data_IF_679721912404
#
_entry.id   IF_679721912404
#
_cell.length_a   1.000
_cell.length_b   1.000
_cell.length_c   1.000
_cell.angle_alpha   90.00
_cell.angle_beta   90.00
_cell.angle_gamma   90.00
#
_symmetry.space_group_name_H-M   'P 1'
#
loop_
_entity.id
_entity.type
_entity.pdbx_description
1 polymer ?
#
# COMPACT_ATOMS: atom_id res chain seq x y z
N UNK A 1 -24.76 0.03 -2.14
CA UNK A 1 -23.46 1.17 -1.81
C UNK A 1 -22.19 0.60 -2.16
N UNK A 2 -21.60 1.24 -3.66
CA UNK A 2 -20.53 1.07 -4.20
C UNK A 2 -19.17 1.78 -3.05
N UNK A 3 -18.31 1.25 -2.36
CA UNK A 3 -17.65 1.84 -1.47
C UNK A 3 -16.36 2.63 -2.36
N UNK A 4 -16.35 3.20 -3.40
CA UNK A 4 -15.96 3.76 -4.43
C UNK A 4 -16.66 5.07 -4.51
N UNK A 5 -18.14 5.20 -4.35
CA UNK A 5 -18.53 6.70 -4.46
C UNK A 5 -19.24 6.64 -2.97
N UNK A 6 -18.19 6.44 -1.74
CA UNK A 6 -18.53 7.05 -0.43
C UNK A 6 -17.85 7.99 -0.38
N UNK A 7 -18.18 9.16 0.43
CA UNK A 7 -17.27 10.59 0.85
C UNK A 7 -15.87 9.93 1.65
N UNK A 8 -15.87 9.11 2.76
CA UNK A 8 -15.10 8.45 3.58
C UNK A 8 -13.74 7.75 2.43
N UNK A 9 -12.30 8.66 2.84
CA UNK A 9 -11.52 8.10 2.25
C UNK A 9 -10.83 6.56 2.31
N UNK A 10 -11.46 6.18 3.63
CA UNK A 10 -10.85 4.87 4.03
C UNK A 10 -11.87 3.84 3.04
N UNK A 11 -13.24 4.05 3.11
CA UNK A 11 -14.10 3.37 2.39
C UNK A 11 -13.55 3.29 1.00
N UNK A 12 -13.35 4.39 0.25
CA UNK A 12 -12.76 4.39 -1.43
C UNK A 12 -11.24 3.71 -1.28
N UNK A 13 -10.90 3.70 -0.16
CA UNK A 13 -9.40 3.09 -0.23
C UNK A 13 -9.76 1.49 -0.18
N UNK A 14 -10.77 0.68 0.56
CA UNK A 14 -11.11 -0.47 0.35
C UNK A 14 -11.65 -0.57 -0.45
N UNK A 15 -12.02 0.04 -1.13
CA UNK A 15 -13.13 -0.15 -2.54
C UNK A 15 -12.04 -0.87 -3.72
N UNK A 16 -10.56 -0.33 -3.39
CA UNK A 16 -9.23 -0.58 -4.24
C UNK A 16 -8.17 -1.91 -3.77
N UNK A 17 -8.36 -1.71 -2.70
CA UNK A 17 -7.13 -2.75 -1.42
C UNK A 17 -8.66 -3.68 -0.60
N UNK A 18 -9.44 -4.14 -1.43
CA UNK A 18 -10.34 -5.20 -1.04
C UNK A 18 -10.00 -6.07 -0.29
N UNK A 19 -8.71 -6.69 0.10
CA UNK A 19 -9.06 -7.66 0.42
C UNK A 19 -7.57 -8.08 1.01
N UNK A 20 -7.03 -9.13 2.07
CA UNK A 20 -5.61 -9.41 2.04
C UNK A 20 -4.58 -9.71 0.99
N UNK A 21 -4.54 -10.20 -0.39
CA UNK A 21 -4.26 -10.07 -1.04
C UNK A 21 -3.64 -9.17 -2.16
N UNK A 22 -4.42 -8.14 -2.02
CA UNK A 22 -3.65 -6.52 -2.41
C UNK A 22 -2.12 -6.18 -1.55
N UNK A 23 -2.40 -6.09 -0.55
CA UNK A 23 -1.75 -5.97 0.76
C UNK A 23 -0.74 -6.55 0.31
N UNK A 24 -0.84 -8.00 0.54
CA UNK A 24 0.05 -9.22 0.33
C UNK A 24 0.74 -8.72 -0.67
N UNK A 25 0.73 -8.18 -2.05
CA UNK A 25 0.75 -7.93 -3.16
C UNK A 25 1.85 -6.56 -3.42
N UNK A 26 0.82 -5.98 -2.94
CA UNK A 26 1.83 -4.59 -2.72
C UNK A 26 3.41 -4.65 -1.57
N UNK A 27 2.94 -5.52 -1.10
CA UNK A 27 4.30 -5.82 -0.39
C UNK A 27 5.24 -6.66 -0.64
N UNK A 28 4.93 -7.51 -1.81
CA UNK A 28 5.91 -8.07 -2.51
C UNK A 28 6.59 -7.26 -3.47
N UNK A 29 5.82 -6.34 -4.08
CA UNK A 29 6.06 -5.46 -4.90
C UNK A 29 7.00 -4.68 -4.35
N UNK A 30 7.02 -3.88 -3.26
CA UNK A 30 7.69 -2.92 -2.31
C UNK A 30 9.35 -4.05 -1.75
N UNK A 31 9.15 -5.57 -2.15
CA UNK A 31 10.41 -6.16 -2.11
C UNK A 31 11.37 -6.41 -3.68
N UNK A 32 10.50 -5.51 -4.31
CA UNK A 32 11.07 -5.36 -6.02
C UNK A 32 10.74 -6.88 -6.61
N UNK A 33 9.43 -7.63 -6.59
CA UNK A 33 8.71 -8.19 -7.56
C UNK A 33 8.00 -7.53 -8.42
N UNK A 34 8.71 -8.17 -9.82
CA UNK A 34 7.55 -7.43 -10.77
C UNK A 34 6.97 -8.46 -11.73
N UNK A 35 7.42 -9.52 -11.91
CA UNK A 35 6.39 -10.23 -13.00
C UNK A 35 5.52 -11.31 -12.00
N UNK A 36 4.52 -11.65 -13.28
CA UNK A 36 3.31 -12.65 -12.82
C UNK A 36 3.83 -13.76 -11.91
N UNK A 37 4.43 -14.29 -12.27
CA UNK A 37 5.16 -16.07 -11.83
C UNK A 37 6.17 -15.79 -9.95
N UNK A 38 6.53 -14.29 -10.41
CA UNK A 38 7.50 -13.79 -9.06
C UNK A 38 6.39 -13.81 -8.06
N UNK A 39 5.34 -12.96 -8.34
CA UNK A 39 4.24 -13.05 -7.05
C UNK A 39 3.74 -13.99 -7.03
N UNK A 40 3.30 -14.75 -7.76
CA UNK A 40 2.72 -16.44 -8.03
C UNK A 40 2.98 -17.18 -6.86
N UNK A 41 4.59 -17.18 -6.97
CA UNK A 41 5.85 -18.32 -6.35
C UNK A 41 6.27 -17.73 -5.27
N UNK A 42 5.83 -16.57 -5.22
CA UNK A 42 6.19 -16.04 -3.36
C UNK A 42 5.21 -15.98 -2.46
N UNK A 43 3.98 -15.84 -3.22
CA UNK A 43 2.35 -15.85 -1.96
C UNK A 43 2.19 -17.34 -2.01
N UNK A 44 2.12 -18.37 -2.97
CA UNK A 44 1.53 -19.63 -3.57
C UNK A 44 -0.21 -18.93 -3.53
N UNK A 45 -0.11 -17.90 -4.44
CA UNK A 45 -1.70 -17.05 -4.95
C UNK A 45 -2.13 -18.15 -6.12
N UNK A 46 -3.03 -18.52 -6.06
CA UNK A 46 -3.81 -19.19 -7.19
C UNK A 46 -3.83 -18.06 -8.74
N UNK A 47 -3.11 -18.40 -9.76
CA UNK A 47 -3.25 -17.61 -10.97
C UNK A 47 -4.62 -17.20 -11.09
N UNK A 48 -5.90 -17.32 -11.04
CA UNK A 48 -6.97 -16.39 -11.76
C UNK A 48 -7.32 -15.16 -10.74
N UNK A 49 -6.91 -15.76 -9.42
CA UNK A 49 -6.93 -14.53 -8.14
C UNK A 49 -6.00 -13.19 -8.42
N UNK A 50 -4.95 -13.89 -8.48
CA UNK A 50 -3.33 -13.27 -9.16
C UNK A 50 -3.76 -12.51 -10.07
N UNK A 51 -4.72 -12.95 -11.29
CA UNK A 51 -4.65 -11.75 -12.23
C UNK A 51 -5.83 -10.72 -11.94
N UNK A 52 -6.79 -11.30 -11.26
CA UNK A 52 -7.83 -10.74 -10.86
C UNK A 52 -7.32 -9.30 -10.25
N UNK A 53 -6.52 -9.56 -9.13
CA UNK A 53 -5.77 -8.89 -8.22
C UNK A 53 -4.84 -7.53 -8.71
N UNK A 54 -4.00 -8.57 -9.57
CA UNK A 54 -2.92 -7.50 -10.45
C UNK A 54 -3.82 -6.14 -11.24
N UNK A 55 -4.62 -6.80 -12.07
CA UNK A 55 -5.68 -6.17 -13.17
C UNK A 55 -6.14 -4.90 -12.27
N UNK A 56 -6.91 -5.48 -10.88
CA UNK A 56 -7.81 -3.87 -10.01
C UNK A 56 -6.76 -3.03 -9.80
N UNK A 57 -5.39 -3.52 -9.32
CA UNK A 57 -4.18 -2.54 -8.94
C UNK A 57 -3.95 -1.87 -10.09
N UNK A 58 -4.26 -2.03 -11.28
CA UNK A 58 -3.45 -1.35 -12.66
C UNK A 58 -4.69 -0.62 -12.53
N UNK A 59 -6.35 -0.94 -12.89
CA UNK A 59 -7.47 -0.07 -13.10
C UNK A 59 -7.38 1.06 -12.31
N UNK A 60 -7.18 0.67 -10.92
CA UNK A 60 -6.86 1.72 -9.85
C UNK A 60 -5.87 2.64 -9.75
N UNK A 61 -5.01 2.42 -10.55
CA UNK A 61 -3.43 3.38 -10.88
C UNK A 61 -2.39 2.93 -9.71
N UNK A 62 -2.60 1.93 -8.76
CA UNK A 62 -1.65 1.69 -7.76
C UNK A 62 -0.62 0.90 -8.39
N UNK A 63 -1.00 0.02 -9.14
CA UNK A 63 0.26 -0.72 -10.21
C UNK A 63 0.16 0.02 -11.82
N UNK A 64 1.20 -0.52 -12.41
CA UNK A 64 1.15 0.05 -13.95
C UNK A 64 1.69 -1.19 -14.53
N UNK A 65 1.73 -1.18 -15.85
CA UNK A 65 1.93 -2.47 -16.52
C UNK A 65 3.33 -2.06 -17.33
N UNK A 66 4.67 -2.48 -17.17
CA UNK A 66 6.08 -2.13 -18.11
C UNK A 66 6.15 -3.58 -18.88
N UNK A 67 6.27 -3.14 -20.15
CA UNK A 67 6.77 -4.34 -20.79
C UNK A 67 8.29 -5.05 -20.83
N UNK A 68 8.49 -6.01 -20.38
CA UNK A 68 9.78 -6.46 -20.45
C UNK A 68 9.95 -7.80 -21.42
N UNK A 69 11.15 -8.27 -21.84
CA UNK A 69 11.43 -8.98 -22.23
C UNK A 69 13.03 -9.52 -21.65
N UNK A 70 12.76 -11.34 -21.42
CA UNK A 70 14.21 -11.73 -21.18
C UNK A 70 15.06 -12.06 -22.46
N UNK A 71 16.29 -12.31 -22.54
CA UNK A 71 16.55 -12.27 -23.62
C UNK A 71 16.54 -14.14 -24.22
N UNK A 72 15.61 -14.09 -25.19
CA UNK A 72 15.04 -15.22 -26.23
C UNK A 72 13.90 -15.85 -25.86
N UNK A 73 13.04 -14.80 -24.63
CA UNK A 73 11.55 -14.99 -24.69
C UNK A 73 11.02 -13.83 -25.71
N UNK A 74 9.80 -14.08 -25.35
CA UNK A 74 8.45 -13.06 -25.89
C UNK A 74 8.17 -11.90 -24.89
N UNK A 75 7.85 -11.26 -25.00
CA UNK A 75 7.54 -10.05 -24.53
C UNK A 75 6.58 -10.20 -23.05
N UNK A 76 6.43 -9.82 -22.13
CA UNK A 76 5.81 -9.73 -21.23
C UNK A 76 5.43 -8.62 -20.32
N UNK A 77 4.16 -8.36 -19.71
CA UNK A 77 4.23 -7.36 -18.66
C UNK A 77 4.68 -7.90 -17.27
N UNK A 78 5.80 -6.20 -17.18
CA UNK A 78 6.13 -6.34 -15.20
C UNK A 78 5.46 -5.47 -14.67
N UNK A 79 5.03 -5.20 -13.55
CA UNK A 79 4.18 -4.41 -13.10
C UNK A 79 4.97 -4.11 -12.03
N UNK A 80 5.14 -2.60 -12.30
CA UNK A 80 5.67 -1.59 -11.33
C UNK A 80 4.78 -0.84 -10.48
N UNK A 81 5.29 -0.19 -8.92
CA UNK A 81 4.36 0.64 -8.25
C UNK A 81 4.29 2.42 -8.94
N UNK A 82 3.50 2.38 -9.83
CA UNK A 82 3.26 4.24 -9.47
C UNK A 82 3.49 4.62 -8.28
N UNK A 83 3.45 6.23 -8.48
CA UNK A 83 3.83 7.50 -7.64
C UNK A 83 2.31 7.36 -6.39
N UNK A 84 1.24 6.83 -6.88
CA UNK A 84 0.29 6.48 -5.73
C UNK A 84 -0.09 4.99 -4.81
N UNK A 85 0.86 4.10 -5.47
CA UNK A 85 1.47 2.73 -5.21
C UNK A 85 2.08 2.87 -4.45
N UNK A 86 3.34 3.97 -4.50
CA UNK A 86 4.90 4.04 -3.61
C UNK A 86 3.84 4.93 -2.27
N UNK A 87 3.30 5.81 -2.19
CA UNK A 87 2.61 6.16 -1.11
C UNK A 87 2.01 5.37 0.07
N UNK A 88 1.58 4.38 -0.57
CA UNK A 88 0.83 3.19 0.35
C UNK A 88 2.26 2.41 1.19
N UNK A 89 2.95 2.81 1.22
CA UNK A 89 4.00 2.48 1.99
C UNK A 89 3.66 3.25 3.23
N UNK A 90 3.17 4.44 3.41
CA UNK A 90 2.92 5.23 4.63
C UNK A 90 1.83 3.73 5.23
N UNK A 91 0.72 3.61 4.91
CA UNK A 91 0.03 2.44 5.42
C UNK A 91 0.46 1.29 5.88
N UNK A 92 1.43 0.73 4.77
CA UNK A 92 2.14 -0.64 5.04
C UNK A 92 3.10 -0.61 6.31
N UNK A 93 3.71 0.49 6.63
CA UNK A 93 4.63 0.81 7.37
C UNK A 93 3.69 0.53 8.96
N UNK A 94 2.50 1.57 8.87
CA UNK A 94 1.75 1.95 9.89
C UNK A 94 0.71 0.11 10.62
N UNK A 95 0.44 -0.44 9.16
CA UNK A 95 -0.24 -1.78 9.46
C UNK A 95 1.24 -2.64 10.35
N UNK A 96 2.17 -3.09 9.78
CA UNK A 96 3.74 -3.41 10.31
C UNK A 96 3.51 -3.42 11.53
N UNK A 97 3.57 -1.84 12.06
CA UNK A 97 3.88 -2.04 13.04
C UNK A 97 2.94 -2.42 14.33
N UNK A 98 1.85 -2.37 13.78
CA UNK A 98 0.48 -2.28 14.82
C UNK A 98 0.58 -4.00 14.77
N UNK A 99 0.33 -4.68 13.76
CA UNK A 99 0.85 -6.07 13.61
C UNK A 99 1.68 -6.55 15.07
N UNK A 100 3.13 -6.09 14.70
CA UNK A 100 4.26 -6.13 15.41
C UNK A 100 4.19 -6.04 17.01
N UNK A 101 3.20 -5.37 17.32
CA UNK A 101 2.90 -4.44 18.89
C UNK A 101 1.66 -5.56 19.40
N UNK A 102 1.06 -6.14 18.34
CA UNK A 102 -0.55 -6.46 19.15
C UNK A 102 -0.88 -7.95 18.38
N UNK A 103 -0.20 -8.61 17.62
CA UNK A 103 -0.47 -9.51 16.92
C UNK A 103 0.81 -10.82 17.22
N UNK A 104 0.78 -11.69 17.70
CA UNK A 104 1.80 -12.65 18.08
C UNK A 104 2.40 -13.25 16.69
N UNK A 105 3.62 -13.38 16.64
CA UNK A 105 4.51 -13.81 15.94
C UNK A 105 4.33 -15.23 15.40
N UNK A 106 4.12 -15.33 14.37
CA UNK A 106 4.38 -17.01 13.40
C UNK A 106 5.67 -17.27 13.37
N UNK A 107 6.09 -18.18 12.29
CA UNK A 107 7.19 -18.12 11.56
C UNK A 107 7.22 -17.86 10.50
N UNK A 108 8.61 -17.18 9.49
CA UNK A 108 8.59 -16.57 8.94
C UNK A 108 9.55 -15.43 8.50
N UNK A 109 9.71 -15.30 7.91
CA UNK A 109 10.81 -13.41 7.36
C UNK A 109 9.81 -12.35 7.95
N UNK A 110 9.95 -11.02 8.41
CA UNK A 110 9.40 -10.21 9.30
C UNK A 110 10.07 -9.37 7.85
N UNK A 111 9.50 -8.39 7.96
CA UNK A 111 9.57 -6.69 7.18
C UNK A 111 10.51 -6.07 7.98
N UNK A 112 11.19 -5.32 7.71
CA UNK A 112 11.70 -3.93 8.79
C UNK A 112 11.56 -2.60 7.24
N UNK A 113 10.86 -1.55 7.99
CA UNK A 113 10.89 -0.54 7.02
C UNK A 113 12.61 0.12 7.67
N UNK A 114 12.83 0.72 6.61
CA UNK A 114 14.24 1.52 6.41
C UNK A 114 14.40 2.28 5.47
N UNK A 115 15.35 3.56 5.92
CA UNK A 115 15.62 4.42 4.13
C UNK A 115 16.51 3.77 3.72
N UNK A 116 16.45 4.46 2.39
CA UNK A 116 16.18 3.93 1.32
C UNK A 116 18.31 3.66 1.04
N UNK A 117 18.94 3.99 2.26
CA UNK A 117 20.29 3.78 2.38
C UNK A 117 20.24 2.68 3.20
N UNK A 118 19.10 2.20 3.63
CA UNK A 118 19.39 1.33 4.88
C UNK A 118 19.86 1.50 6.38
N UNK A 119 20.11 2.52 6.49
CA UNK A 119 20.77 2.91 7.98
C UNK A 119 19.67 3.12 9.21
N UNK A 120 18.71 3.97 8.53
CA UNK A 120 17.85 4.45 9.87
C UNK A 120 16.54 3.37 9.74
N UNK A 121 16.11 3.07 10.67
CA UNK A 121 14.60 2.47 10.99
C UNK A 121 13.95 3.26 11.09
N UNK A 122 12.45 3.05 9.90
CA UNK A 122 11.57 4.49 9.84
C UNK A 122 9.92 3.85 10.41
N UNK A 123 9.28 4.40 10.69
CA UNK A 123 8.19 4.43 11.41
C UNK A 123 6.65 5.39 11.24
N UNK A 124 5.45 4.88 11.48
CA UNK A 124 4.47 5.60 10.93
C UNK A 124 4.18 6.30 12.62
N UNK A 125 3.86 7.46 12.19
CA UNK A 125 3.74 8.19 13.91
C UNK A 125 2.43 9.60 13.10
N UNK A 126 1.51 9.62 14.03
CA UNK A 126 0.43 11.13 13.85
C UNK A 126 1.48 11.91 13.98
N UNK A 127 1.26 13.20 13.10
CA UNK A 127 2.01 14.21 13.53
C UNK A 127 1.10 15.48 13.16
N UNK A 128 0.58 16.98 14.33
CA UNK A 128 -0.02 17.72 14.15
C UNK A 128 0.17 18.74 12.87
N UNK A 129 -0.89 19.72 12.55
CA UNK A 129 -0.48 20.59 11.73
C UNK A 129 0.91 21.41 12.18
N UNK A 130 0.95 21.65 13.22
CA UNK A 130 2.26 22.35 13.73
C UNK A 130 3.75 21.51 13.77
N UNK A 131 3.57 20.32 13.41
CA UNK A 131 4.70 19.91 13.30
C UNK A 131 5.03 18.77 14.44
N UNK A 132 4.35 18.86 15.63
CA UNK A 132 4.44 18.04 16.75
C UNK A 132 3.98 16.70 16.82
N UNK A 133 4.42 15.60 17.39
CA UNK A 133 3.61 14.57 17.26
C UNK A 133 2.67 14.38 18.15
N UNK A 134 1.32 13.67 17.91
CA UNK A 134 0.35 13.41 18.55
C UNK A 134 -0.04 11.91 18.97
N UNK A 135 -0.07 11.49 20.38
CA UNK A 135 -0.22 10.32 21.11
C UNK A 135 -1.29 9.99 20.26
N UNK A 136 -1.65 8.67 20.35
CA UNK A 136 -3.21 7.99 19.47
C UNK A 136 -4.14 8.06 20.58
N UNK A 137 -4.38 8.33 21.89
CA UNK A 137 -5.12 8.87 23.22
C UNK A 137 -5.82 10.43 22.24
N UNK A 138 -5.09 11.60 21.43
CA UNK A 138 -4.96 12.77 21.32
C UNK A 138 -5.88 13.14 19.95
N UNK A 139 -6.39 12.07 19.18
CA UNK A 139 -7.07 11.73 18.10
C UNK A 139 -8.15 11.26 18.47
N UNK A 140 -9.24 12.07 17.15
CA UNK A 140 -10.53 11.36 17.11
C UNK A 140 -10.89 12.02 15.68
N UNK A 141 -11.76 11.43 15.12
CA UNK A 141 -12.71 11.09 14.01
C UNK A 141 -13.69 12.10 14.04
N UNK A 142 -13.96 12.84 13.60
CA UNK A 142 -14.78 14.00 13.33
C UNK A 142 -15.45 13.64 11.96
N UNK A 143 -17.10 13.90 11.84
CA UNK A 143 -17.58 13.92 10.81
C UNK A 143 -17.66 15.38 10.24
N UNK A 144 -17.32 15.01 8.36
CA UNK A 144 -16.96 16.32 8.23
C UNK A 144 -18.99 16.20 7.27
N UNK A 145 -19.15 17.32 7.02
CA UNK A 145 -20.28 17.86 6.50
C UNK A 145 -20.19 18.14 5.11
N UNK A 146 -20.70 18.33 3.90
CA UNK A 146 -20.79 18.51 2.35
C UNK A 146 -20.14 19.71 2.37
N UNK A 147 -20.13 20.36 3.13
CA UNK A 147 -19.47 22.42 3.23
C UNK A 147 -18.47 22.78 4.13
N UNK A 148 -17.52 21.97 4.30
CA UNK A 148 -16.55 22.10 5.02
C UNK A 148 -15.35 21.25 3.74
N UNK A 149 -14.67 22.94 3.37
CA UNK A 149 -13.63 22.16 2.10
C UNK A 149 -12.25 21.40 2.95
N UNK A 150 -11.67 20.57 2.64
CA UNK A 150 -10.83 19.52 2.65
C UNK A 150 -9.30 20.90 3.36
N UNK A 151 -9.05 20.10 4.39
CA UNK A 151 -7.70 21.18 4.51
C UNK A 151 -7.07 21.15 3.80
N UNK A 152 -6.62 22.37 2.96
CA UNK A 152 -5.00 22.26 2.63
C UNK A 152 -4.08 21.17 2.71
N UNK A 153 -3.48 20.55 1.65
CA UNK A 153 -2.38 19.73 2.03
C UNK A 153 -1.30 20.61 1.89
N UNK A 154 0.20 19.66 2.58
CA UNK A 154 0.98 20.74 3.13
C UNK A 154 1.39 21.50 1.67
N UNK A 155 1.34 22.54 1.43
CA UNK A 155 2.18 23.31 0.29
C UNK A 155 3.59 22.90 0.47
N UNK A 156 3.71 22.85 -0.50
CA UNK A 156 5.48 22.25 -1.17
C UNK A 156 6.10 23.95 -0.90
N UNK A 157 7.36 24.03 -0.28
CA UNK A 157 8.59 25.08 -0.72
C UNK A 157 9.45 24.02 -0.43
#
# INVERSE_FOLDING_TARGET
MNALDSQCGIARSLGVLSDSWSFLLLREALFGKRTFAQFRDSLGIASDVLSTRLNTLVEHGVLEKVPYQEQGHRTRDAYELTAAGNELKLVLVAMQQWGDANVPRGPGVSMRPVTRDGQERVRAVLVGARGQNVGHGDVDFVRVGDTDEAPAGPSES
#
